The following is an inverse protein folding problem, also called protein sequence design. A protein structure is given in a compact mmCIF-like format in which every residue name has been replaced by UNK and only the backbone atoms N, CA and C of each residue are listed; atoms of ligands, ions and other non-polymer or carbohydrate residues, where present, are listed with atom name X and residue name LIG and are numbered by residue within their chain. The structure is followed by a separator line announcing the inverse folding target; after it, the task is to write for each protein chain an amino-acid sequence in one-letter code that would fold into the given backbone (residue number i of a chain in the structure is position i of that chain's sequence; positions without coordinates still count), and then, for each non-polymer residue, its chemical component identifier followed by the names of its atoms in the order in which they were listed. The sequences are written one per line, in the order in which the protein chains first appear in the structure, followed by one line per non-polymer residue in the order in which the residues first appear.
data_IF_577942719161
#
_entry.id   IF_577942719161
#
_cell.length_a   1.000
_cell.length_b   1.000
_cell.length_c   1.000
_cell.angle_alpha   90.00
_cell.angle_beta   90.00
_cell.angle_gamma   90.00
#
_symmetry.space_group_name_H-M   'P 1'
#
loop_
_entity.id
_entity.type
_entity.pdbx_description
1 polymer ?
#
# COMPACT_ATOMS: atom_id res chain seq x y z
N UNK A 1 -9.16 47.65 -5.34
CA UNK A 1 -8.56 46.63 -6.72
C UNK A 1 -10.20 46.28 -7.10
N UNK A 2 -10.67 46.39 -8.11
CA UNK A 2 -11.65 46.02 -8.82
C UNK A 2 -11.37 44.36 -9.05
N UNK A 3 -12.23 43.87 -8.54
CA UNK A 3 -11.90 42.17 -8.52
C UNK A 3 -11.91 41.63 -10.07
N UNK A 4 -10.81 40.79 -10.31
CA UNK A 4 -10.37 40.47 -11.69
C UNK A 4 -11.46 39.48 -12.23
N UNK A 5 -12.21 38.95 -11.29
CA UNK A 5 -13.53 37.90 -12.11
C UNK A 5 -14.89 37.89 -11.85
N UNK A 6 -15.44 38.08 -13.29
CA UNK A 6 -16.99 38.26 -13.14
C UNK A 6 -17.78 36.64 -12.02
N UNK A 7 -18.47 37.16 -11.25
CA UNK A 7 -19.42 36.18 -10.51
C UNK A 7 -19.76 35.24 -11.13
N UNK A 8 -20.21 33.94 -10.70
CA UNK A 8 -20.50 32.97 -11.34
C UNK A 8 -22.29 33.00 -11.14
N UNK A 9 -23.21 32.73 -12.93
CA UNK A 9 -24.95 32.75 -12.37
C UNK A 9 -25.21 31.64 -11.64
N UNK A 10 -25.92 31.72 -10.54
CA UNK A 10 -26.11 30.05 -10.17
C UNK A 10 -28.12 30.05 -10.34
N UNK A 11 -28.58 30.88 -11.51
CA UNK A 11 -29.79 31.01 -11.59
C UNK A 11 -30.35 29.40 -12.31
N UNK A 12 -29.72 28.84 -12.67
CA UNK A 12 -29.89 27.15 -13.66
C UNK A 12 -29.35 25.95 -12.84
N UNK A 13 -29.22 26.52 -11.32
CA UNK A 13 -28.78 25.34 -10.81
C UNK A 13 -29.94 24.60 -9.98
N UNK A 14 -29.71 23.09 -9.68
CA UNK A 14 -30.53 22.58 -9.03
C UNK A 14 -30.07 21.66 -7.98
N UNK A 15 -30.63 21.87 -6.70
CA UNK A 15 -30.18 21.29 -5.37
C UNK A 15 -30.54 19.85 -5.24
N UNK A 16 -30.11 19.10 -4.42
CA UNK A 16 -30.42 17.84 -3.97
C UNK A 16 -30.05 17.71 -2.43
N UNK A 17 -30.81 17.00 -1.89
CA UNK A 17 -30.78 16.75 -0.40
C UNK A 17 -29.49 15.71 -0.35
N UNK A 18 -28.64 16.26 0.77
CA UNK A 18 -27.37 15.14 1.24
C UNK A 18 -28.63 14.21 2.52
N UNK A 19 -29.34 13.98 2.62
CA UNK A 19 -29.58 13.06 3.49
C UNK A 19 -30.36 12.04 2.26
N UNK A 20 -30.84 12.37 1.30
CA UNK A 20 -31.26 11.27 -0.08
C UNK A 20 -30.26 10.49 -0.71
N UNK A 21 -29.10 10.84 -0.51
CA UNK A 21 -27.54 10.22 -1.48
C UNK A 21 -27.22 9.26 -0.25
N UNK A 22 -27.00 8.04 -0.93
CA UNK A 22 -25.66 7.17 0.05
C UNK A 22 -24.38 7.86 0.04
N UNK A 23 -23.94 8.12 1.16
CA UNK A 23 -22.87 8.69 1.91
C UNK A 23 -22.13 7.42 2.58
N UNK A 24 -20.61 7.41 1.86
CA UNK A 24 -19.86 5.94 2.37
C UNK A 24 -19.27 6.40 3.52
N UNK A 25 -18.44 7.42 3.86
CA UNK A 25 -17.46 8.22 4.75
C UNK A 25 -18.24 9.13 6.08
N UNK A 26 -17.94 8.59 6.99
CA UNK A 26 -18.58 9.26 7.79
C UNK A 26 -17.11 9.78 9.24
N UNK A 27 -17.16 10.89 10.20
CA UNK A 27 -16.14 11.69 10.37
C UNK A 27 -15.19 11.14 11.48
N UNK A 28 -15.68 9.95 11.68
CA UNK A 28 -15.09 8.81 12.79
C UNK A 28 -14.07 8.07 11.64
N UNK A 29 -14.19 8.05 10.26
CA UNK A 29 -12.82 7.28 9.25
C UNK A 29 -12.28 8.69 8.74
N UNK A 30 -12.19 9.63 9.70
CA UNK A 30 -11.05 11.05 9.02
C UNK A 30 -9.51 10.42 9.80
N UNK A 31 -8.69 10.82 8.98
CA UNK A 31 -7.11 10.34 9.03
C UNK A 31 -7.19 11.76 10.34
N UNK A 32 -6.18 11.27 11.27
CA UNK A 32 -5.22 12.49 12.23
C UNK A 32 -3.64 12.48 11.24
N UNK A 33 -3.59 14.06 11.37
CA UNK A 33 -2.29 14.50 10.57
C UNK A 33 -1.36 13.91 11.58
N UNK A 34 -0.64 13.02 10.86
CA UNK A 34 0.95 12.68 11.32
C UNK A 34 1.70 13.73 11.65
N UNK A 35 2.40 13.89 13.04
CA UNK A 35 3.13 14.90 13.34
C UNK A 35 4.88 14.31 13.62
N UNK A 36 4.98 13.15 14.39
CA UNK A 36 5.86 12.61 14.50
C UNK A 36 5.53 11.62 15.21
N UNK A 37 6.90 10.73 15.12
CA UNK A 37 7.02 9.55 16.15
C UNK A 37 7.22 8.12 15.23
N UNK A 38 6.95 6.93 15.67
CA UNK A 38 7.61 6.14 14.71
C UNK A 38 6.09 5.53 13.71
N UNK A 39 7.29 4.60 13.44
CA UNK A 39 6.25 4.06 11.65
C UNK A 39 4.88 3.78 12.20
N UNK A 40 5.06 2.93 13.28
CA UNK A 40 3.99 2.54 13.86
C UNK A 40 2.68 3.15 14.50
N UNK A 41 2.67 4.65 14.73
CA UNK A 41 2.26 5.62 14.91
C UNK A 41 2.02 6.45 13.32
N UNK A 42 2.74 6.77 12.41
CA UNK A 42 2.22 6.57 11.07
C UNK A 42 0.81 5.81 10.67
N UNK A 43 1.32 4.35 10.63
CA UNK A 43 0.22 3.62 10.33
C UNK A 43 -0.98 3.57 11.11
N UNK A 44 -0.64 4.08 12.29
CA UNK A 44 -1.99 4.19 13.48
C UNK A 44 -2.77 5.68 12.48
N UNK A 45 -2.16 6.60 12.12
CA UNK A 45 -2.71 7.62 11.64
C UNK A 45 -3.50 7.20 10.15
N UNK A 46 -3.46 6.99 9.69
CA UNK A 46 -4.01 6.48 8.25
C UNK A 46 -5.88 5.84 8.60
N UNK A 47 -6.47 6.46 7.37
CA UNK A 47 -7.70 6.36 7.94
C UNK A 47 -7.91 4.55 8.05
N UNK A 48 -9.08 4.08 8.20
CA UNK A 48 -9.57 2.65 8.33
C UNK A 48 -10.34 2.47 6.88
N UNK A 49 -9.94 3.04 5.70
CA UNK A 49 -10.63 2.93 4.69
C UNK A 49 -10.04 2.81 3.58
N UNK A 50 -10.40 1.77 2.47
CA UNK A 50 -10.31 1.51 0.87
C UNK A 50 -8.28 0.78 1.12
N UNK A 51 -7.32 1.46 0.96
CA UNK A 51 -5.93 0.82 0.50
C UNK A 51 -5.48 0.75 1.74
N UNK A 52 -5.87 1.56 2.94
CA UNK A 52 -4.98 1.42 4.04
C UNK A 52 -6.45 0.30 4.98
N UNK A 53 -6.88 0.03 4.72
CA UNK A 53 -8.21 -0.80 5.33
C UNK A 53 -7.60 -2.48 4.38
N UNK A 54 -7.41 -1.80 3.07
CA UNK A 54 -6.97 -3.42 2.53
C UNK A 54 -5.61 -3.79 3.16
N UNK A 55 -4.66 -2.84 3.17
CA UNK A 55 -2.95 -3.03 3.55
C UNK A 55 -3.55 -3.55 5.42
N UNK A 56 -3.99 -3.02 6.20
CA UNK A 56 -4.09 -3.90 7.38
C UNK A 56 -4.59 -4.95 7.39
N UNK A 57 -5.82 -5.62 6.74
CA UNK A 57 -6.50 -6.79 6.62
C UNK A 57 -4.96 -7.57 5.86
N UNK A 58 -4.33 -7.42 4.92
CA UNK A 58 -3.19 -8.67 4.28
C UNK A 58 -2.43 -8.36 5.53
N UNK A 59 -1.91 -7.30 6.21
CA UNK A 59 -0.71 -7.59 7.50
C UNK A 59 -1.60 -8.66 8.85
N UNK A 60 -2.68 -8.43 8.75
CA UNK A 60 -3.49 -9.44 10.25
C UNK A 60 -3.51 -10.70 9.60
N UNK A 61 -3.97 -10.89 8.38
CA UNK A 61 -3.81 -12.15 7.76
C UNK A 61 -2.38 -13.01 7.76
N UNK A 62 -1.29 -11.96 7.69
CA UNK A 62 0.06 -12.94 7.76
C UNK A 62 0.40 -13.02 8.64
N UNK A 63 0.06 -12.03 9.55
CA UNK A 63 0.46 -12.34 10.79
C UNK A 63 -0.41 -13.27 11.70
N UNK A 64 -1.59 -14.21 11.40
CA UNK A 64 -2.28 -14.33 11.64
C UNK A 64 -2.17 -16.23 11.31
N UNK A 65 -1.80 -15.97 9.80
CA UNK A 65 -0.70 -17.41 9.55
C UNK A 65 0.21 -17.59 10.40
N UNK A 66 1.28 -16.82 10.26
CA UNK A 66 2.15 -17.07 10.78
C UNK A 66 2.00 -17.56 12.83
N UNK A 67 0.95 -16.97 13.56
CA UNK A 67 1.06 -17.51 14.74
C UNK A 67 0.72 -18.39 14.74
N UNK A 68 -0.33 -19.02 13.68
CA UNK A 68 -0.68 -20.42 13.96
C UNK A 68 -0.16 -21.51 12.72
N UNK A 69 1.05 -20.74 12.97
CA UNK A 69 2.23 -22.06 12.24
C UNK A 69 1.90 -22.55 10.76
N UNK A 70 1.37 -21.51 9.96
CA UNK A 70 0.60 -21.82 8.56
C UNK A 70 1.32 -21.09 7.95
N UNK A 71 1.96 -21.40 6.48
CA UNK A 71 2.38 -20.87 5.81
C UNK A 71 2.16 -19.78 5.01
N UNK A 72 3.26 -19.26 4.53
CA UNK A 72 3.00 -17.89 3.76
C UNK A 72 3.55 -17.86 2.63
N UNK A 73 2.84 -17.90 1.43
CA UNK A 73 3.92 -17.73 0.24
C UNK A 73 3.41 -16.78 -0.53
N UNK A 74 4.70 -15.92 -0.93
CA UNK A 74 5.16 -14.63 -1.78
C UNK A 74 4.97 -15.31 -2.92
N UNK A 75 3.70 -14.85 -3.85
CA UNK A 75 3.65 -14.99 -5.06
C UNK A 75 4.04 -13.39 -5.37
N UNK A 76 5.58 -13.50 -6.72
CA UNK A 76 5.75 -12.29 -7.18
C UNK A 76 6.21 -12.90 -8.73
N UNK A 77 6.47 -11.45 -9.60
CA UNK A 77 7.28 -11.37 -10.93
C UNK A 77 8.70 -10.99 -10.50
N UNK A 78 9.25 -10.74 -11.59
CA UNK A 78 10.62 -10.20 -11.58
C UNK A 78 10.56 -9.17 -10.60
N UNK A 79 9.67 -7.94 -10.79
CA UNK A 79 10.11 -6.62 -10.72
C UNK A 79 10.42 -6.45 -9.37
N UNK A 80 9.98 -6.72 -8.20
CA UNK A 80 10.71 -6.76 -7.06
C UNK A 80 12.22 -7.00 -6.67
N UNK A 81 12.42 -8.15 -7.32
CA UNK A 81 14.23 -8.04 -7.84
C UNK A 81 14.54 -6.82 -8.52
N UNK A 82 14.20 -6.99 -9.55
CA UNK A 82 14.93 -5.93 -10.28
C UNK A 82 14.94 -4.38 -9.77
N UNK A 83 14.18 -3.89 -8.82
CA UNK A 83 14.16 -2.52 -8.14
C UNK A 83 14.02 -2.54 -6.99
N UNK A 84 15.12 -3.41 -6.37
CA UNK A 84 16.29 -3.87 -5.51
C UNK A 84 15.61 -3.93 -3.89
N UNK A 85 14.14 -4.85 -3.83
CA UNK A 85 13.76 -5.41 -2.80
C UNK A 85 14.44 -6.43 -2.31
N UNK A 86 15.28 -7.51 -2.95
CA UNK A 86 15.61 -8.69 -2.81
C UNK A 86 16.30 -8.85 -0.82
N UNK A 87 16.71 -7.97 -0.61
CA UNK A 87 17.26 -8.02 0.75
C UNK A 87 16.14 -7.45 2.07
N UNK A 88 14.56 -6.77 1.34
CA UNK A 88 13.46 -7.10 2.43
C UNK A 88 13.06 -8.27 2.84
N UNK A 89 12.71 -8.64 1.07
CA UNK A 89 12.81 -10.59 0.54
C UNK A 89 12.93 -11.26 1.48
N UNK A 90 14.35 -11.05 1.72
CA UNK A 90 15.38 -11.91 1.93
C UNK A 90 15.10 -12.73 3.62
N UNK A 91 14.98 -11.13 4.46
CA UNK A 91 14.53 -10.40 5.52
C UNK A 91 13.60 -11.17 5.90
N UNK A 92 12.36 -11.17 5.23
CA UNK A 92 11.21 -11.68 5.70
C UNK A 92 10.89 -13.22 5.81
N UNK A 93 12.20 -13.89 4.60
CA UNK A 93 12.24 -15.13 5.10
C UNK A 93 13.00 -15.82 5.77
N UNK A 94 14.56 -15.03 6.25
CA UNK A 94 15.08 -15.32 7.71
C UNK A 94 14.10 -15.20 8.81
N UNK A 95 13.34 -14.36 9.00
CA UNK A 95 12.54 -13.97 10.02
C UNK A 95 11.46 -15.60 10.03
N UNK A 96 11.20 -15.60 8.96
CA UNK A 96 9.92 -17.05 8.92
C UNK A 96 8.76 -16.09 8.67
N UNK A 97 8.52 -15.02 8.56
CA UNK A 97 7.34 -14.38 8.02
C UNK A 97 6.97 -14.98 6.63
N UNK A 98 8.22 -14.82 5.28
CA UNK A 98 7.74 -15.80 4.17
C UNK A 98 8.42 -16.83 4.43
N UNK A 99 7.55 -18.33 4.20
CA UNK A 99 8.20 -19.49 3.91
C UNK A 99 8.12 -20.15 2.86
N UNK A 100 7.75 -19.65 1.32
CA UNK A 100 8.14 -20.07 0.64
C UNK A 100 7.78 -18.68 -0.49
N UNK A 101 8.24 -19.00 -1.63
CA UNK A 101 7.91 -17.85 -2.63
C UNK A 101 7.83 -18.82 -3.88
N UNK A 102 6.84 -18.13 -4.98
CA UNK A 102 5.97 -18.50 -6.23
C UNK A 102 6.84 -17.63 -7.46
N UNK A 103 7.50 -17.90 -8.58
CA UNK A 103 8.14 -16.92 -9.18
C UNK A 103 7.94 -16.74 -10.75
N UNK A 104 7.91 -16.32 -11.27
CA UNK A 104 8.64 -16.28 -12.91
C UNK A 104 9.94 -16.11 -13.00
N UNK A 105 10.24 -17.16 -14.05
CA UNK A 105 11.86 -17.20 -14.48
C UNK A 105 12.54 -15.87 -14.40
N UNK A 106 12.07 -14.90 -14.81
CA UNK A 106 12.89 -13.79 -14.99
C UNK A 106 13.59 -13.50 -13.18
N UNK A 107 13.16 -13.96 -12.33
CA UNK A 107 13.68 -13.31 -11.43
C UNK A 107 14.88 -13.92 -10.98
N UNK A 108 15.14 -15.38 -11.18
CA UNK A 108 16.24 -15.48 -11.39
C UNK A 108 17.65 -14.92 -12.13
N UNK A 109 17.20 -13.79 -12.89
CA UNK A 109 18.29 -13.70 -14.12
C UNK A 109 18.22 -12.10 -13.12
N UNK A 110 17.64 -12.14 -12.64
CA UNK A 110 17.68 -10.05 -12.03
C UNK A 110 18.77 -10.43 -10.68
N UNK A 111 17.91 -11.27 -10.12
CA UNK A 111 18.88 -12.14 -8.76
C UNK A 111 20.02 -12.20 -9.00
N UNK A 112 20.90 -12.89 -10.00
CA UNK A 112 22.19 -13.27 -10.26
C UNK A 112 22.44 -11.92 -10.89
N UNK A 113 22.21 -11.26 -11.69
CA UNK A 113 22.87 -10.35 -12.40
C UNK A 113 23.44 -9.11 -11.46
N UNK A 114 22.26 -8.62 -10.44
CA UNK A 114 22.73 -8.36 -9.05
C UNK A 114 23.74 -8.49 -8.44
N UNK A 115 23.37 -10.03 -7.92
CA UNK A 115 24.35 -10.62 -7.49
C UNK A 115 26.27 -10.48 -7.54
N UNK A 116 25.83 -10.47 -8.96
CA UNK A 116 27.62 -10.84 -9.91
C UNK A 116 28.17 -9.54 -9.99
N UNK A 117 27.32 -8.84 -10.36
CA UNK A 117 27.48 -7.48 -10.91
C UNK A 117 27.26 -6.36 -10.54
N UNK A 118 26.28 -6.45 -9.01
CA UNK A 118 25.92 -5.32 -8.61
C UNK A 118 24.72 -4.52 -9.40
N UNK A 119 24.12 -4.57 -10.52
CA UNK A 119 23.49 -4.16 -12.02
C UNK A 119 22.79 -4.89 -11.94
N UNK A 120 21.07 -4.92 -12.94
CA UNK A 120 20.64 -5.54 -13.53
C UNK A 120 19.71 -4.31 -14.26
N UNK A 121 18.97 -5.12 -15.10
CA UNK A 121 17.87 -3.79 -15.93
C UNK A 121 18.46 -4.26 -17.32
N UNK A 122 17.76 -4.55 -18.15
CA UNK A 122 17.75 -5.25 -19.99
C UNK A 122 17.00 -3.96 -21.04
N UNK A 123 16.22 -2.97 -19.77
CA UNK A 123 15.17 -1.77 -20.53
C UNK A 123 16.13 -0.69 -20.28
#
# INVERSE_FOLDING_TARGET
MPKKYRPLSFNKVNTCSLKSRKSKVKRDKVAKPFQSGSFKSFLGSLPDILAASDFRAAVNAIVKAGKNDRPVILGMGAHPIKVGLAPVIINLMESGVITAVAMNGACIVHDYELSLMGHTSED
#
